data_IF_707391843660
#
_entry.id   IF_707391843660
#
_cell.length_a   1.000
_cell.length_b   1.000
_cell.length_c   1.000
_cell.angle_alpha   90.00
_cell.angle_beta   90.00
_cell.angle_gamma   90.00
#
_symmetry.space_group_name_H-M   'P 1'
#
loop_
_entity.id
_entity.type
_entity.pdbx_description
1 polymer ?
#
# COMPACT_ATOMS: atom_id res chain seq x y z
N UNK A 1 60.06 -31.68 5.24
CA UNK A 1 58.75 -32.37 5.96
C UNK A 1 57.72 -31.66 5.92
N UNK A 2 56.67 -31.38 5.29
CA UNK A 2 55.41 -31.39 5.83
C UNK A 2 54.70 -30.11 6.53
N UNK A 3 53.73 -29.55 5.80
CA UNK A 3 52.86 -29.81 4.90
C UNK A 3 51.57 -28.89 4.90
N UNK A 4 50.77 -28.40 4.06
CA UNK A 4 49.57 -27.81 3.88
C UNK A 4 48.68 -27.76 5.32
N UNK A 5 47.93 -27.06 5.72
CA UNK A 5 46.32 -26.96 5.86
C UNK A 5 45.67 -25.78 5.99
N UNK A 6 45.37 -25.00 4.72
CA UNK A 6 44.22 -24.17 4.80
C UNK A 6 43.02 -24.86 5.53
N UNK A 7 42.46 -24.22 6.62
CA UNK A 7 40.82 -24.68 6.85
C UNK A 7 40.04 -23.46 6.07
N UNK A 8 39.23 -23.46 5.20
CA UNK A 8 38.46 -23.40 3.95
C UNK A 8 36.94 -23.69 5.03
N UNK A 9 36.72 -23.20 5.58
CA UNK A 9 35.50 -22.68 6.25
C UNK A 9 34.41 -22.66 5.70
N UNK A 10 33.71 -23.99 5.60
CA UNK A 10 32.45 -23.82 4.36
C UNK A 10 31.69 -23.36 4.72
N UNK A 11 31.03 -22.22 3.67
CA UNK A 11 30.06 -21.42 3.58
C UNK A 11 29.06 -22.97 3.23
N UNK A 12 27.91 -22.19 4.17
CA UNK A 12 26.80 -23.20 4.27
C UNK A 12 25.62 -22.60 3.04
N UNK A 13 25.72 -22.74 2.16
CA UNK A 13 24.41 -22.38 1.09
C UNK A 13 23.65 -22.64 1.29
N UNK A 14 22.70 -21.86 2.34
CA UNK A 14 20.69 -22.57 2.03
C UNK A 14 20.50 -22.57 0.29
N UNK A 15 20.50 -23.67 0.16
CA UNK A 15 19.81 -24.33 -1.17
C UNK A 15 18.00 -23.50 -1.22
N UNK A 16 17.77 -22.45 -1.40
CA UNK A 16 16.37 -22.01 -1.88
C UNK A 16 15.90 -23.27 -2.80
N UNK A 17 14.90 -23.52 -2.13
CA UNK A 17 14.02 -24.71 -2.93
C UNK A 17 13.20 -23.66 -3.95
N UNK A 18 13.23 -23.79 -5.19
CA UNK A 18 12.35 -22.87 -5.87
C UNK A 18 10.99 -24.23 -6.00
N UNK A 19 10.28 -23.05 -5.15
CA UNK A 19 8.96 -23.73 -5.47
C UNK A 19 8.17 -23.52 -6.73
N UNK A 20 7.96 -24.37 -7.70
CA UNK A 20 7.20 -24.43 -8.79
C UNK A 20 5.77 -24.01 -8.08
N UNK A 21 5.31 -22.85 -8.90
CA UNK A 21 4.25 -21.92 -8.65
C UNK A 21 2.62 -23.23 -8.52
N UNK A 22 2.17 -23.37 -7.50
CA UNK A 22 1.01 -24.24 -7.27
C UNK A 22 0.16 -23.59 -8.00
N UNK A 23 -0.69 -24.61 -9.76
CA UNK A 23 -1.66 -24.28 -10.39
C UNK A 23 -3.03 -24.85 -9.58
N UNK A 24 -3.25 -23.26 -8.78
CA UNK A 24 -4.85 -23.78 -8.33
C UNK A 24 -5.99 -23.21 -9.58
N UNK A 25 -6.42 -24.50 -9.77
CA UNK A 25 -7.34 -24.46 -10.71
C UNK A 25 -8.97 -24.40 -9.80
N UNK A 26 -9.46 -22.86 -10.00
CA UNK A 26 -10.96 -22.52 -9.24
C UNK A 26 -11.85 -22.91 -10.20
N UNK A 27 -13.15 -23.53 -10.03
CA UNK A 27 -14.39 -23.58 -10.61
C UNK A 27 -14.55 -22.15 -11.15
N UNK A 28 -15.56 -22.36 -12.02
CA UNK A 28 -16.25 -21.20 -12.74
C UNK A 28 -17.20 -20.24 -12.01
N UNK A 29 -18.07 -21.45 -10.94
CA UNK A 29 -19.05 -21.30 -9.99
C UNK A 29 -18.40 -19.97 -8.94
N UNK A 30 -17.02 -20.48 -8.35
CA UNK A 30 -16.09 -20.10 -7.58
C UNK A 30 -15.66 -18.67 -7.92
N UNK A 31 -15.30 -18.65 -9.16
CA UNK A 31 -14.98 -17.30 -9.98
C UNK A 31 -15.98 -16.31 -10.03
N UNK A 32 -16.77 -16.51 -10.45
CA UNK A 32 -18.32 -16.06 -10.11
C UNK A 32 -18.60 -15.27 -9.01
N UNK A 33 -18.61 -15.65 -7.70
CA UNK A 33 -19.16 -15.15 -6.86
C UNK A 33 -18.13 -14.65 -6.31
N UNK A 34 -16.45 -14.52 -6.43
CA UNK A 34 -15.68 -14.29 -6.42
C UNK A 34 -15.78 -12.64 -6.85
N UNK A 35 -15.79 -13.30 -8.08
CA UNK A 35 -16.10 -11.55 -8.80
C UNK A 35 -17.19 -10.63 -8.36
N UNK A 36 -18.87 -11.59 -8.13
CA UNK A 36 -19.51 -10.89 -7.51
C UNK A 36 -19.37 -10.13 -6.02
N UNK A 37 -18.61 -10.68 -5.33
CA UNK A 37 -18.35 -10.08 -4.10
C UNK A 37 -17.48 -8.85 -4.22
N UNK A 38 -16.73 -8.62 -5.41
CA UNK A 38 -15.53 -7.28 -5.23
C UNK A 38 -16.35 -6.32 -6.29
N UNK A 39 -17.79 -6.70 -6.72
CA UNK A 39 -18.22 -5.39 -7.40
C UNK A 39 -19.23 -4.77 -5.95
N UNK A 40 -19.37 -3.41 -6.37
CA UNK A 40 -20.40 -2.26 -5.52
C UNK A 40 -21.44 -2.85 -5.84
N UNK A 41 -22.10 -2.57 -4.40
CA UNK A 41 -23.69 -3.14 -4.57
C UNK A 41 -24.94 -2.32 -5.73
N UNK A 42 -25.34 -3.33 -6.27
CA UNK A 42 -26.45 -3.04 -7.00
C UNK A 42 -25.75 -2.98 -9.33
N UNK A 43 -24.33 -3.10 -8.66
CA UNK A 43 -23.25 -3.00 -10.22
C UNK A 43 -23.23 -4.74 -10.86
N UNK A 44 -23.07 -4.65 -12.05
CA UNK A 44 -22.39 -5.44 -12.53
C UNK A 44 -21.63 -5.69 -13.17
N UNK A 45 -20.42 -4.56 -13.21
CA UNK A 45 -19.16 -4.45 -13.50
C UNK A 45 -18.26 -3.46 -12.79
N UNK A 46 -17.35 -3.88 -12.58
CA UNK A 46 -16.27 -3.27 -11.86
C UNK A 46 -15.56 -2.24 -12.71
N UNK A 47 -15.72 -0.78 -12.28
CA UNK A 47 -15.13 0.40 -12.92
C UNK A 47 -13.73 0.60 -12.92
N UNK A 48 -12.75 0.54 -13.66
CA UNK A 48 -10.89 0.55 -14.02
C UNK A 48 -10.97 1.29 -12.90
N UNK A 49 -11.02 2.31 -12.25
CA UNK A 49 -10.35 2.88 -11.00
C UNK A 49 -10.70 1.57 -9.80
N UNK A 50 -12.12 1.46 -9.81
CA UNK A 50 -12.15 0.24 -8.70
C UNK A 50 -11.20 -1.19 -8.91
N UNK A 51 -10.88 -1.70 -10.51
CA UNK A 51 -10.34 -2.80 -10.69
C UNK A 51 -8.69 -2.62 -9.94
N UNK A 52 -8.61 -1.09 -10.45
CA UNK A 52 -6.94 -1.09 -10.02
C UNK A 52 -6.53 -0.46 -8.36
N UNK A 53 -7.89 -0.72 -7.53
CA UNK A 53 -7.85 -1.50 -6.10
C UNK A 53 -7.58 -3.00 -5.76
N UNK A 54 -8.22 -3.20 -6.42
CA UNK A 54 -8.28 -4.93 -6.52
C UNK A 54 -7.06 -5.89 -6.56
N UNK A 55 -6.40 -5.18 -7.49
CA UNK A 55 -5.12 -5.55 -8.26
C UNK A 55 -3.36 -5.66 -8.23
N UNK A 56 -3.25 -4.06 -7.85
CA UNK A 56 -1.83 -4.00 -7.52
C UNK A 56 -1.89 -4.01 -6.12
N UNK A 57 -0.78 -4.38 -5.85
CA UNK A 57 0.00 -4.50 -4.18
C UNK A 57 0.62 -2.82 -3.66
N UNK A 58 -0.39 -2.34 -3.13
CA UNK A 58 0.03 -1.09 -2.10
C UNK A 58 0.78 -1.73 -0.95
N UNK A 59 1.48 -0.22 -1.34
CA UNK A 59 2.32 -0.58 0.00
C UNK A 59 2.47 1.00 0.80
N UNK A 60 2.71 1.06 1.83
CA UNK A 60 2.96 2.24 2.97
C UNK A 60 4.02 2.29 3.55
N UNK A 61 4.48 3.78 3.66
CA UNK A 61 5.10 3.94 4.67
C UNK A 61 5.56 3.40 5.80
N UNK A 62 6.26 2.99 6.46
CA UNK A 62 6.72 3.18 7.79
C UNK A 62 7.49 3.61 8.81
N UNK A 63 8.44 4.03 7.74
CA UNK A 63 9.80 4.46 8.36
C UNK A 63 10.22 5.65 6.89
N UNK A 64 10.32 7.46 7.36
CA UNK A 64 10.86 7.41 6.10
C UNK A 64 11.73 7.30 5.54
N UNK A 65 11.63 7.31 3.82
CA UNK A 65 12.87 6.38 2.95
C UNK A 65 12.93 7.33 1.84
N UNK A 66 13.62 7.26 0.38
CA UNK A 66 14.26 8.21 -0.42
C UNK A 66 13.38 7.04 -1.67
N UNK A 67 12.75 7.99 -2.56
CA UNK A 67 12.65 7.55 -3.86
C UNK A 67 13.45 7.69 -4.49
N UNK A 68 14.17 6.79 -5.67
CA UNK A 68 14.77 7.13 -6.47
C UNK A 68 14.56 7.22 -7.76
N UNK A 69 15.46 7.50 -8.98
CA UNK A 69 15.05 7.49 -10.38
C UNK A 69 15.51 5.93 -10.79
N UNK A 70 16.27 5.28 -10.56
CA UNK A 70 16.60 4.40 -11.17
C UNK A 70 16.52 3.05 -9.93
N UNK A 71 16.67 1.89 -10.25
CA UNK A 71 17.17 0.42 -9.38
C UNK A 71 18.54 0.67 -9.05
N UNK A 72 19.39 1.12 -9.53
CA UNK A 72 20.48 0.48 -9.22
C UNK A 72 20.78 1.86 -8.13
N UNK A 73 21.36 1.12 -6.87
CA UNK A 73 21.48 2.74 -5.87
C UNK A 73 22.63 2.90 -5.83
N UNK A 74 23.37 2.61 -6.21
CA UNK A 74 24.77 4.01 -6.58
C UNK A 74 24.61 4.87 -7.27
N UNK A 75 23.90 4.16 -8.61
CA UNK A 75 23.85 5.55 -9.76
C UNK A 75 22.79 6.00 -9.84
N UNK A 76 21.55 5.89 -9.01
CA UNK A 76 20.18 6.51 -8.79
C UNK A 76 20.60 7.74 -8.26
N UNK A 77 19.71 8.91 -8.18
CA UNK A 77 19.18 10.36 -7.35
C UNK A 77 18.21 10.30 -6.80
N UNK A 78 18.03 11.04 -6.06
CA UNK A 78 17.10 11.03 -4.90
C UNK A 78 15.68 12.05 -5.85
N UNK A 79 15.11 11.30 -5.92
CA UNK A 79 13.82 11.94 -6.63
C UNK A 79 13.05 12.74 -5.66
N UNK A 80 12.63 11.69 -4.51
CA UNK A 80 12.22 12.92 -3.26
C UNK A 80 12.27 11.94 -2.11
N UNK A 81 11.88 12.40 -0.79
CA UNK A 81 12.06 11.65 0.31
C UNK A 81 10.57 11.09 0.60
N UNK A 82 9.80 9.98 0.64
CA UNK A 82 8.82 9.60 1.10
C UNK A 82 8.08 9.89 2.73
N UNK A 83 6.73 10.48 3.13
CA UNK A 83 6.71 10.53 4.00
C UNK A 83 5.83 9.00 4.92
N UNK A 84 6.33 9.50 6.55
CA UNK A 84 5.36 8.19 7.10
C UNK A 84 3.99 8.02 6.76
N UNK A 85 3.45 6.95 6.45
CA UNK A 85 2.05 6.96 5.68
C UNK A 85 1.60 7.03 5.00
N UNK A 86 2.67 7.12 3.98
CA UNK A 86 2.00 7.83 2.41
C UNK A 86 2.21 6.25 1.38
N UNK A 87 0.94 6.35 0.51
CA UNK A 87 0.84 5.34 0.43
C UNK A 87 1.27 5.00 -1.19
N UNK A 88 1.84 3.68 -1.41
CA UNK A 88 2.58 3.76 -3.17
C UNK A 88 1.87 2.37 -3.94
N UNK A 89 1.34 2.54 -5.29
CA UNK A 89 1.26 1.88 -5.87
C UNK A 89 2.20 1.00 -6.70
N UNK A 90 2.24 -0.72 -6.06
CA UNK A 90 3.52 -0.83 -6.86
C UNK A 90 2.89 -1.11 -8.81
N UNK A 91 4.12 -0.96 -9.02
CA UNK A 91 3.80 -0.56 -10.68
C UNK A 91 5.09 -2.05 -11.05
N UNK A 92 6.00 -2.38 -10.47
CA UNK A 92 6.82 -3.58 -10.97
C UNK A 92 7.67 -4.42 -9.64
N UNK A 93 8.19 -5.33 -9.63
CA UNK A 93 8.83 -5.66 -8.51
C UNK A 93 8.34 -6.74 -7.53
N UNK A 94 9.12 -7.19 -6.49
CA UNK A 94 10.30 -7.14 -6.35
C UNK A 94 11.29 -7.19 -6.92
N UNK A 95 11.95 -6.39 -7.31
CA UNK A 95 13.28 -6.44 -8.88
C UNK A 95 14.98 -6.58 -7.30
N UNK A 96 15.48 -7.84 -7.48
CA UNK A 96 16.63 -7.87 -7.20
C UNK A 96 17.53 -6.88 -7.49
N UNK A 97 18.19 -5.66 -7.07
CA UNK A 97 19.57 -4.88 -7.23
C UNK A 97 20.86 -5.47 -7.07
N UNK A 98 21.51 -5.66 -8.31
CA UNK A 98 22.69 -6.11 -8.95
C UNK A 98 23.93 -6.16 -7.94
N UNK A 99 23.97 -4.61 -7.04
CA UNK A 99 25.71 -4.12 -6.20
C UNK A 99 25.06 -4.88 -5.06
N UNK A 100 23.58 -4.53 -4.27
CA UNK A 100 23.61 -4.67 -2.86
C UNK A 100 22.67 -5.86 -2.76
N UNK A 101 22.27 -6.30 -3.48
CA UNK A 101 21.13 -7.45 -3.50
C UNK A 101 20.07 -6.80 -2.58
N UNK A 102 19.80 -6.01 -2.56
CA UNK A 102 18.50 -5.28 -1.91
C UNK A 102 17.03 -5.38 -2.76
N UNK A 103 15.86 -5.92 -2.23
CA UNK A 103 14.80 -6.14 -3.16
C UNK A 103 14.03 -4.65 -3.15
N UNK A 104 13.82 -4.21 -4.45
CA UNK A 104 13.56 -2.84 -4.75
C UNK A 104 12.29 -2.74 -5.41
N UNK A 105 11.33 -2.04 -5.74
CA UNK A 105 9.86 -1.76 -6.17
C UNK A 105 10.02 -0.74 -7.02
N UNK A 106 9.40 -0.85 -7.74
CA UNK A 106 8.86 0.64 -8.94
C UNK A 106 7.75 0.56 -8.61
N UNK A 107 7.28 1.94 -8.03
CA UNK A 107 5.83 2.51 -7.61
C UNK A 107 5.95 4.04 -8.34
N UNK A 108 4.25 4.14 -7.90
CA UNK A 108 3.96 5.37 -7.92
C UNK A 108 3.26 5.61 -6.79
N UNK A 109 3.72 6.92 -6.43
CA UNK A 109 3.38 7.64 -5.57
C UNK A 109 2.01 8.32 -5.92
N UNK A 110 0.93 8.19 -4.00
CA UNK A 110 -0.35 8.19 -4.74
C UNK A 110 -0.29 9.77 -4.42
N UNK A 111 0.35 10.04 -3.70
CA UNK A 111 0.27 11.58 -3.12
C UNK A 111 0.32 12.81 -4.12
N UNK A 112 1.41 12.28 -5.39
CA UNK A 112 1.60 13.19 -6.28
C UNK A 112 2.01 12.88 -7.73
N UNK A 113 1.99 11.33 -7.83
CA UNK A 113 1.67 10.87 -8.83
C UNK A 113 3.60 10.76 -9.52
N UNK A 114 4.21 10.72 -8.45
CA UNK A 114 5.62 10.64 -8.68
C UNK A 114 5.85 9.23 -9.15
N UNK A 115 6.54 8.88 -10.11
CA UNK A 115 7.44 7.41 -10.44
C UNK A 115 8.73 7.14 -9.85
N UNK A 116 9.15 5.63 -9.20
CA UNK A 116 10.31 5.67 -9.27
C UNK A 116 10.51 4.85 -8.06
N UNK A 117 11.60 4.23 -7.72
CA UNK A 117 12.39 2.89 -7.06
C UNK A 117 12.36 3.34 -5.97
N UNK A 118 12.28 2.20 -4.74
CA UNK A 118 12.15 2.37 -3.39
C UNK A 118 12.68 1.23 -3.05
N UNK A 119 13.33 1.36 -1.61
CA UNK A 119 13.34 -0.38 -1.22
C UNK A 119 12.51 -0.65 0.02
N UNK A 120 11.80 -2.00 -0.03
CA UNK A 120 11.00 -2.28 1.03
C UNK A 120 11.53 -2.63 2.16
N UNK A 121 12.69 -3.51 2.20
CA UNK A 121 13.74 -3.11 3.46
C UNK A 121 15.29 -3.04 2.77
N UNK A 122 15.54 -2.41 3.48
CA UNK A 122 17.46 -1.58 3.22
C UNK A 122 18.38 -2.67 3.94
N UNK A 123 19.36 -2.53 3.40
CA UNK A 123 20.75 -3.25 3.66
C UNK A 123 21.15 -3.86 5.06
N UNK A 124 20.72 -3.54 5.74
CA UNK A 124 20.76 -3.28 7.35
C UNK A 124 19.45 -4.27 7.85
N UNK A 125 18.50 -4.32 7.10
CA UNK A 125 17.65 -5.50 7.79
C UNK A 125 16.45 -4.26 8.17
N UNK A 126 16.59 -3.22 8.25
CA UNK A 126 15.61 -2.06 8.54
C UNK A 126 14.11 -2.10 7.55
N UNK A 127 12.91 -2.44 7.70
CA UNK A 127 11.73 -2.45 7.06
C UNK A 127 11.36 -0.49 7.39
N UNK A 128 11.27 -0.59 5.56
CA UNK A 128 10.69 0.90 5.27
C UNK A 128 8.84 0.93 4.90
N UNK A 129 9.21 -0.09 4.27
CA UNK A 129 7.98 -0.09 3.50
C UNK A 129 7.26 -1.90 3.91
N UNK A 130 5.56 -1.69 4.56
CA UNK A 130 4.87 -2.83 4.45
C UNK A 130 3.72 -2.79 3.64
N UNK A 131 3.19 -4.36 2.73
CA UNK A 131 1.81 -4.34 2.33
C UNK A 131 0.73 -3.93 2.87
N UNK A 132 0.00 -2.89 2.31
CA UNK A 132 -1.42 -2.26 2.56
C UNK A 132 -1.34 -1.11 2.12
N UNK A 133 -2.30 -0.09 3.08
CA UNK A 133 -2.59 1.17 2.72
C UNK A 133 -4.21 1.84 2.15
N UNK A 134 -4.37 0.28 1.58
CA UNK A 134 -6.50 0.92 1.50
C UNK A 134 -7.10 0.32 2.61
N UNK A 135 -6.40 -0.03 4.13
CA UNK A 135 -7.55 -0.45 4.94
C UNK A 135 -7.07 0.72 6.40
N UNK A 136 -7.95 1.37 6.68
CA UNK A 136 -8.03 2.24 7.63
C UNK A 136 -8.80 2.04 8.88
N UNK A 137 -7.89 2.35 10.12
CA UNK A 137 -8.72 2.19 11.55
C UNK A 137 -8.85 3.81 11.97
N UNK A 138 -9.93 4.09 12.60
CA UNK A 138 -9.99 5.58 13.26
C UNK A 138 -9.73 5.54 13.97
N UNK A 139 -8.46 6.58 14.42
CA UNK A 139 -8.38 6.94 15.76
C UNK A 139 -8.68 8.02 16.52
N UNK A 140 -9.52 8.84 15.95
CA UNK A 140 -10.11 9.71 16.33
C UNK A 140 -11.81 10.06 16.10
N UNK A 141 -12.33 9.97 16.83
CA UNK A 141 -13.83 10.29 16.23
C UNK A 141 -14.09 11.09 15.12
N UNK A 142 -14.46 10.53 14.10
CA UNK A 142 -14.90 11.64 12.98
C UNK A 142 -16.43 11.05 12.42
N UNK A 143 -16.85 11.67 11.24
CA UNK A 143 -18.01 11.70 10.80
C UNK A 143 -17.68 10.87 9.26
N UNK A 144 -18.71 10.04 8.53
CA UNK A 144 -19.23 9.91 7.63
C UNK A 144 -20.24 10.60 6.52
N UNK A 145 -19.82 11.66 5.54
CA UNK A 145 -20.83 11.91 5.28
C UNK A 145 -21.47 11.79 4.06
N UNK A 146 -21.98 11.46 3.42
CA UNK A 146 -22.67 11.24 1.74
C UNK A 146 -21.83 11.99 0.43
N UNK A 147 -21.48 13.06 0.78
CA UNK A 147 -20.60 13.67 -0.38
C UNK A 147 -19.37 14.46 0.14
N UNK A 148 -18.36 14.41 -0.71
CA UNK A 148 -17.15 15.19 -0.41
C UNK A 148 -16.85 16.65 0.30
N UNK A 149 -18.10 17.48 0.29
CA UNK A 149 -18.61 18.02 1.22
C UNK A 149 -18.81 17.85 2.63
N UNK A 150 -19.05 18.83 3.68
CA UNK A 150 -19.40 18.42 4.64
C UNK A 150 -21.20 19.10 4.85
N UNK A 151 -22.25 18.18 4.11
CA UNK A 151 -23.34 18.67 4.07
C UNK A 151 -23.90 17.59 4.16
N UNK A 152 -25.36 17.52 4.30
CA UNK A 152 -26.32 16.09 4.63
C UNK A 152 -26.25 15.78 6.04
N UNK A 153 -26.73 14.48 6.07
CA UNK A 153 -27.02 14.09 7.84
C UNK A 153 -25.29 12.93 7.58
N UNK A 154 -24.60 13.62 8.90
CA UNK A 154 -23.69 12.66 8.92
C UNK A 154 -23.76 11.33 9.60
N UNK A 155 -23.09 9.93 9.47
CA UNK A 155 -23.07 8.78 10.58
C UNK A 155 -21.41 9.04 10.99
N UNK A 156 -21.87 8.68 12.64
CA UNK A 156 -20.47 8.73 13.39
C UNK A 156 -19.64 7.91 12.80
N UNK A 157 -18.35 7.79 12.98
CA UNK A 157 -17.48 7.06 13.16
C UNK A 157 -15.93 7.06 14.21
N UNK A 158 -16.62 5.59 15.19
CA UNK A 158 -15.78 5.70 16.45
C UNK A 158 -14.66 5.17 16.59
N UNK A 159 -13.76 5.36 17.46
CA UNK A 159 -12.33 5.16 17.02
C UNK A 159 -12.52 3.58 17.75
N UNK A 160 -11.80 2.85 16.79
CA UNK A 160 -11.59 1.59 16.64
C UNK A 160 -12.70 1.09 15.08
N UNK A 161 -13.26 1.46 14.35
CA UNK A 161 -13.83 1.65 13.15
C UNK A 161 -12.77 1.64 12.24
N UNK A 162 -13.09 0.28 11.29
CA UNK A 162 -12.58 -0.14 10.19
C UNK A 162 -13.02 0.53 9.21
N UNK A 163 -11.81 0.58 8.12
CA UNK A 163 -12.71 1.39 6.86
C UNK A 163 -11.76 0.92 5.60
N UNK A 164 -12.50 0.58 4.59
CA UNK A 164 -11.47 0.19 3.15
C UNK A 164 -11.95 1.24 2.17
N UNK A 165 -10.17 1.90 1.80
CA UNK A 165 -10.55 3.15 0.68
C UNK A 165 -11.35 2.82 -0.17
N UNK A 166 -12.11 3.55 -0.75
CA UNK A 166 -12.77 3.41 -2.06
C UNK A 166 -12.25 4.60 -2.83
N UNK A 167 -11.98 5.53 -2.48
CA UNK A 167 -11.34 6.88 -3.56
C UNK A 167 -10.56 7.10 -2.44
N UNK A 168 -9.14 7.29 -3.05
CA UNK A 168 -7.64 7.64 -2.37
C UNK A 168 -7.78 9.34 -1.97
N UNK A 169 -7.16 9.94 -0.77
CA UNK A 169 -7.58 11.27 0.09
C UNK A 169 -7.15 12.19 -1.36
N UNK A 170 -8.04 12.91 -0.96
CA UNK A 170 -8.62 14.57 -2.13
C UNK A 170 -7.89 15.42 -0.97
N UNK A 171 -7.82 16.62 -1.67
CA UNK A 171 -8.17 18.13 -0.88
C UNK A 171 -9.21 18.50 -1.42
N UNK A 172 -9.79 18.29 -0.50
CA UNK A 172 -11.12 19.32 -0.49
C UNK A 172 -11.26 20.53 -0.62
N UNK A 173 -11.71 21.76 -1.92
CA UNK A 173 -11.16 22.93 -2.14
C UNK A 173 -11.81 23.94 -1.03
N UNK A 174 -13.10 23.56 -0.47
CA UNK A 174 -13.49 25.18 0.43
C UNK A 174 -12.82 24.84 1.77
N UNK A 175 -12.82 23.56 2.39
CA UNK A 175 -12.14 23.49 3.66
C UNK A 175 -10.60 22.93 3.79
N UNK A 176 -10.10 22.70 2.82
CA UNK A 176 -8.68 22.32 2.71
C UNK A 176 -8.45 21.01 3.55
N UNK A 177 -9.44 20.42 3.55
CA UNK A 177 -9.53 18.71 4.46
C UNK A 177 -8.85 17.84 3.34
N UNK A 178 -8.27 16.77 4.05
CA UNK A 178 -8.49 15.41 3.22
C UNK A 178 -9.05 14.63 3.32
N UNK A 179 -9.52 14.89 2.42
CA UNK A 179 -10.59 13.31 2.56
C UNK A 179 -10.76 12.49 1.48
N UNK A 180 -11.21 11.21 2.28
CA UNK A 180 -11.12 9.75 1.49
C UNK A 180 -12.57 9.54 1.57
N UNK A 181 -12.87 8.56 0.36
CA UNK A 181 -14.45 7.99 0.24
C UNK A 181 -13.54 6.69 1.16
N UNK A 182 -14.64 6.12 1.85
CA UNK A 182 -14.40 5.10 2.32
C UNK A 182 -15.46 3.99 2.38
N UNK A 183 -15.79 2.99 2.86
CA UNK A 183 -16.32 1.60 3.02
C UNK A 183 -16.03 0.81 4.33
N UNK A 184 -17.22 1.33 5.14
CA UNK A 184 -17.12 1.25 7.33
C UNK A 184 -17.36 -0.66 6.32
N UNK A 185 -16.63 -1.15 7.20
CA UNK A 185 -16.62 -2.87 7.05
C UNK A 185 -17.60 -3.56 7.78
N UNK A 186 -17.96 -2.97 9.04
CA UNK A 186 -18.90 -3.26 10.22
C UNK A 186 -20.69 -3.44 9.00
N UNK A 187 -20.84 -2.24 8.66
CA UNK A 187 -22.00 -2.29 8.11
C UNK A 187 -22.28 -1.92 6.32
N UNK A 188 -20.94 -2.01 6.03
CA UNK A 188 -20.93 -1.70 5.02
C UNK A 188 -21.49 0.02 4.35
N UNK A 189 -21.56 0.64 4.93
CA UNK A 189 -21.74 2.53 5.16
C UNK A 189 -20.40 2.71 3.98
N UNK A 190 -21.21 3.48 3.00
CA UNK A 190 -20.20 4.25 1.82
C UNK A 190 -20.15 5.57 2.45
N UNK A 191 -19.47 6.62 2.06
CA UNK A 191 -18.90 7.42 2.35
C UNK A 191 -17.29 8.24 2.14
N UNK A 192 -17.61 9.89 3.07
CA UNK A 192 -16.60 10.26 3.07
C UNK A 192 -16.05 11.02 4.41
N UNK A 193 -14.88 10.82 4.66
CA UNK A 193 -14.42 11.03 5.82
C UNK A 193 -13.06 11.75 5.78
N UNK A 194 -12.78 12.41 6.59
CA UNK A 194 -11.86 13.26 7.10
C UNK A 194 -10.15 12.64 7.79
N UNK A 195 -9.19 11.72 6.81
CA UNK A 195 -8.01 11.18 7.05
C UNK A 195 -7.21 12.16 7.72
N UNK A 196 -7.01 13.51 7.57
CA UNK A 196 -6.32 14.40 8.29
C UNK A 196 -6.97 15.96 8.30
N UNK A 197 -7.52 16.65 9.28
CA UNK A 197 -7.35 17.78 9.59
C UNK A 197 -6.55 19.08 8.70
N UNK A 198 -7.00 20.68 9.05
CA UNK A 198 -5.99 21.63 8.66
C UNK A 198 -5.17 22.40 9.99
N UNK A 199 -4.78 21.71 10.59
CA UNK A 199 -4.18 21.31 11.85
C UNK A 199 -3.39 20.12 11.86
N UNK A 200 -3.23 19.57 11.09
CA UNK A 200 -2.43 18.01 10.87
C UNK A 200 -3.07 17.67 12.17
N UNK A 201 -4.48 17.17 12.66
CA UNK A 201 -4.97 15.81 13.22
C UNK A 201 -5.11 15.14 12.32
N UNK A 202 -4.73 13.61 13.56
CA UNK A 202 -4.79 12.79 12.20
C UNK A 202 -6.07 11.95 12.32
N UNK A 203 -6.97 11.75 11.70
CA UNK A 203 -8.37 10.87 12.75
C UNK A 203 -7.96 9.14 12.08
N UNK A 204 -7.42 9.26 11.08
CA UNK A 204 -7.59 7.47 10.61
C UNK A 204 -6.50 7.09 10.39
N UNK A 205 -5.78 6.43 10.52
CA UNK A 205 -4.55 5.83 10.66
C UNK A 205 -4.36 4.22 9.85
N UNK A 206 -3.59 4.00 8.42
CA UNK A 206 -3.34 2.64 8.26
C UNK A 206 -3.26 1.73 9.15
N UNK A 207 -3.56 0.44 8.49
CA UNK A 207 -3.79 -0.61 9.66
C UNK A 207 -2.11 -1.61 8.68
#
# INVERSE_FOLDING_TARGET
>A
EEGEKKEEGEKKEAAKKDEEPETIELAEEDLKEVFSSLLPEGETGLALETFKLLVPQHMYVIKQTALTDNLGIKESKTTRKLELEEVLRVIKGPVKESTTGVLRHHVRCLKDGVEGWVSAVGNAGTTFLKEGGTVYKVVKETILTPGLEIDGDPTKLKVGDVVDVRQWPEKEAKSGLMRMQVCRRSDKAVGWVTATGNQGTVFLKVV
#
